data_IF_202485416932
#
_entry.id   IF_202485416932
#
_cell.length_a   1.000
_cell.length_b   1.000
_cell.length_c   1.000
_cell.angle_alpha   90.00
_cell.angle_beta   90.00
_cell.angle_gamma   90.00
#
_symmetry.space_group_name_H-M   'P 1'
#
loop_
_entity.id
_entity.type
_entity.pdbx_description
1 polymer ?
#
# COMPACT_ATOMS: atom_id res chain seq x y z
N UNK A 1 3.06 -30.53 1.62
CA UNK A 1 2.10 -30.42 2.65
C UNK A 1 3.07 -30.58 4.33
N UNK A 2 3.95 -31.33 4.29
CA UNK A 2 4.74 -31.18 5.68
C UNK A 2 5.19 -29.93 6.29
N UNK A 3 5.55 -29.04 6.02
CA UNK A 3 5.77 -27.48 6.56
C UNK A 3 4.70 -26.62 7.22
N UNK A 4 3.69 -27.58 7.17
CA UNK A 4 2.05 -26.64 7.85
C UNK A 4 2.05 -26.99 9.29
N UNK A 5 2.00 -28.84 9.57
CA UNK A 5 1.85 -29.39 10.07
C UNK A 5 2.71 -28.81 11.44
N UNK A 6 3.65 -28.84 11.80
CA UNK A 6 4.51 -27.99 12.91
C UNK A 6 4.01 -26.96 13.06
N UNK A 7 3.51 -25.85 12.19
CA UNK A 7 3.25 -24.55 12.98
C UNK A 7 1.97 -24.84 13.32
N UNK A 8 0.92 -25.28 12.90
CA UNK A 8 -0.37 -25.65 13.10
C UNK A 8 -0.35 -26.31 14.82
N UNK A 9 0.25 -27.13 15.25
CA UNK A 9 0.78 -27.44 16.30
C UNK A 9 1.19 -26.53 17.29
N UNK A 10 2.12 -25.52 17.04
CA UNK A 10 2.65 -24.48 17.75
C UNK A 10 1.47 -23.50 18.05
N UNK A 11 0.33 -23.76 17.37
CA UNK A 11 -0.72 -22.85 17.88
C UNK A 11 -1.85 -24.04 18.28
N UNK A 12 -1.73 -25.17 18.94
CA UNK A 12 -2.49 -25.64 19.86
C UNK A 12 -3.47 -26.42 18.97
N UNK A 13 -3.17 -26.92 17.75
CA UNK A 13 -4.27 -27.31 16.97
C UNK A 13 -3.90 -28.63 17.19
N UNK A 14 -5.21 -29.64 17.60
CA UNK A 14 -4.92 -31.10 17.76
C UNK A 14 -6.45 -31.83 17.03
N UNK A 15 -6.60 -31.25 16.40
CA UNK A 15 -8.09 -31.22 16.03
C UNK A 15 -7.90 -30.85 13.82
N UNK A 16 -9.24 -31.57 13.50
CA UNK A 16 -10.02 -31.34 12.44
C UNK A 16 -10.46 -29.65 12.71
N UNK A 17 -11.35 -29.79 13.62
CA UNK A 17 -12.01 -28.29 14.50
C UNK A 17 -11.55 -27.78 14.71
N UNK A 18 -10.55 -27.65 15.63
CA UNK A 18 -9.55 -26.54 16.10
C UNK A 18 -8.43 -25.97 14.50
N UNK A 19 -8.56 -26.95 13.91
CA UNK A 19 -7.90 -26.65 12.10
C UNK A 19 -9.01 -25.59 11.72
N UNK A 20 -10.01 -25.95 11.38
CA UNK A 20 -11.06 -25.09 11.08
C UNK A 20 -11.58 -23.68 12.23
N UNK A 21 -11.41 -24.04 13.38
CA UNK A 21 -11.44 -22.93 13.87
C UNK A 21 -10.25 -21.71 13.90
N UNK A 22 -8.99 -21.90 13.53
CA UNK A 22 -8.04 -21.30 13.42
C UNK A 22 -7.82 -20.90 12.46
N UNK A 23 -8.65 -21.47 11.28
CA UNK A 23 -8.84 -20.61 9.84
C UNK A 23 -9.60 -19.68 9.54
N UNK A 24 -10.84 -20.29 10.38
CA UNK A 24 -11.80 -19.42 10.54
C UNK A 24 -11.52 -18.09 11.36
N UNK A 25 -10.63 -18.24 12.44
CA UNK A 25 -10.28 -17.20 13.40
C UNK A 25 -9.55 -16.51 12.84
N UNK A 26 -8.20 -17.04 12.15
CA UNK A 26 -7.19 -16.23 10.99
C UNK A 26 -7.64 -15.51 10.01
N UNK A 27 -8.79 -16.03 9.45
CA UNK A 27 -9.57 -15.20 8.30
C UNK A 27 -10.03 -13.75 8.85
N UNK A 28 -10.67 -13.56 10.20
CA UNK A 28 -11.00 -12.65 10.86
C UNK A 28 -9.72 -11.46 10.86
N UNK A 29 -8.49 -11.90 10.49
CA UNK A 29 -7.41 -10.55 10.23
C UNK A 29 -8.00 -9.89 9.53
N UNK A 30 -8.71 -8.48 9.85
CA UNK A 30 -9.33 -7.60 8.69
C UNK A 30 -8.29 -7.34 7.97
N UNK A 31 -7.83 -8.12 6.58
CA UNK A 31 -7.07 -8.27 5.04
C UNK A 31 -7.03 -6.60 4.87
N UNK A 32 -5.96 -5.77 5.27
CA UNK A 32 -5.80 -4.60 4.87
C UNK A 32 -5.31 -4.54 3.35
N UNK A 33 -6.14 -3.48 2.89
CA UNK A 33 -5.96 -2.85 1.37
C UNK A 33 -4.77 -1.77 1.34
N UNK A 34 -3.92 -1.93 0.27
CA UNK A 34 -2.87 -1.03 0.08
C UNK A 34 -2.94 -0.34 -1.24
N UNK A 35 -2.66 0.92 -1.23
CA UNK A 35 -2.63 1.72 -2.33
C UNK A 35 -1.38 1.04 -3.50
N UNK A 36 -1.32 1.00 -4.50
CA UNK A 36 -0.55 0.21 -5.61
C UNK A 36 -0.43 1.52 -6.70
N UNK A 37 0.59 1.93 -7.51
CA UNK A 37 0.73 2.22 -8.66
C UNK A 37 1.07 1.60 -9.85
N UNK A 38 0.13 1.46 -10.77
CA UNK A 38 0.32 0.70 -11.85
C UNK A 38 0.52 1.01 -12.97
N UNK A 39 1.64 0.84 -13.90
CA UNK A 39 1.98 1.61 -14.85
C UNK A 39 2.17 0.60 -16.75
N UNK A 40 1.76 1.08 -17.47
CA UNK A 40 1.67 -0.11 -18.89
C UNK A 40 2.57 0.33 -19.35
N UNK A 41 3.55 -0.92 -19.93
CA UNK A 41 5.05 -0.50 -20.48
C UNK A 41 4.73 -0.88 -21.68
N UNK A 42 3.37 -1.58 -21.87
CA UNK A 42 3.41 -2.30 -23.46
C UNK A 42 1.63 -2.14 -23.52
N UNK A 43 1.54 -2.75 -24.78
CA UNK A 43 0.21 -3.59 -25.39
C UNK A 43 -0.39 -4.77 -24.62
N UNK A 44 0.38 -4.89 -24.37
CA UNK A 44 -0.10 -6.70 -23.38
C UNK A 44 -0.42 -6.05 -21.97
N UNK A 45 0.51 -5.43 -21.13
CA UNK A 45 -0.02 -4.85 -20.36
C UNK A 45 -1.00 -3.72 -20.34
N UNK A 46 -1.28 -3.60 -21.39
CA UNK A 46 -2.68 -2.64 -21.57
C UNK A 46 -3.47 -3.40 -21.77
N UNK A 47 -3.56 -4.61 -21.89
CA UNK A 47 -4.61 -5.92 -21.92
C UNK A 47 -5.04 -5.98 -21.02
N UNK A 48 -3.43 -6.61 -19.95
CA UNK A 48 -4.02 -6.92 -18.81
C UNK A 48 -4.13 -6.32 -17.62
N UNK A 49 -4.04 -4.95 -17.81
CA UNK A 49 -4.20 -3.95 -16.70
C UNK A 49 -6.23 -3.95 -17.25
N UNK A 50 -6.69 -3.83 -17.74
CA UNK A 50 -7.85 -4.07 -18.06
C UNK A 50 -8.85 -5.21 -17.82
N UNK A 51 -7.72 -6.27 -17.96
CA UNK A 51 -8.66 -7.58 -17.38
C UNK A 51 -8.51 -7.39 -15.42
N UNK A 52 -7.17 -7.22 -15.42
CA UNK A 52 -7.11 -6.65 -14.00
C UNK A 52 -8.55 -5.80 -12.93
N UNK A 53 -8.86 -4.86 -13.96
CA UNK A 53 -9.70 -3.70 -13.69
C UNK A 53 -11.32 -4.41 -13.57
N UNK A 54 -11.56 -5.03 -14.78
CA UNK A 54 -12.49 -5.76 -15.17
C UNK A 54 -12.83 -6.75 -14.17
N UNK A 55 -11.36 -7.50 -13.26
CA UNK A 55 -11.96 -8.47 -12.65
C UNK A 55 -12.36 -7.91 -10.77
N UNK A 56 -11.44 -7.09 -10.88
CA UNK A 56 -11.27 -6.27 -9.75
C UNK A 56 -13.10 -5.51 -9.36
N UNK A 57 -13.61 -5.32 -10.29
CA UNK A 57 -15.17 -5.11 -9.73
C UNK A 57 -16.15 -5.97 -10.08
N UNK A 58 -15.52 -6.78 -11.04
CA UNK A 58 -16.77 -8.28 -10.81
C UNK A 58 -16.52 -9.23 -10.06
N UNK A 59 -15.30 -9.23 -9.40
CA UNK A 59 -14.84 -10.53 -8.29
C UNK A 59 -14.61 -10.34 -7.39
N UNK A 60 -14.05 -8.99 -7.15
CA UNK A 60 -13.34 -8.77 -5.82
C UNK A 60 -14.01 -7.56 -5.79
N UNK A 61 -15.29 -7.01 -5.80
CA UNK A 61 -15.84 -5.59 -5.37
C UNK A 61 -16.50 -5.98 -3.88
N UNK A 62 -16.20 -5.23 -2.93
CA UNK A 62 -16.91 -5.01 -1.57
C UNK A 62 -17.41 -3.95 -1.45
N UNK A 63 -16.96 -2.97 -0.52
CA UNK A 63 -17.29 -1.46 -0.40
C UNK A 63 -16.64 -0.39 -1.73
N UNK A 64 -15.23 -1.26 -2.33
CA UNK A 64 -14.24 -0.66 -3.35
C UNK A 64 -13.79 -1.83 -4.02
N UNK A 65 -13.43 -1.89 -5.37
CA UNK A 65 -12.61 -2.60 -6.41
C UNK A 65 -11.52 -2.91 -5.21
N UNK A 66 -11.15 -4.22 -5.40
CA UNK A 66 -9.90 -4.46 -4.91
C UNK A 66 -9.38 -5.76 -5.74
N UNK A 67 -7.92 -5.38 -5.55
CA UNK A 67 -6.93 -6.57 -6.28
C UNK A 67 -6.21 -7.34 -5.47
N UNK A 68 -6.67 -8.62 -5.73
CA UNK A 68 -5.69 -9.51 -4.92
C UNK A 68 -4.14 -9.68 -5.54
N UNK A 69 -3.07 -9.94 -4.94
CA UNK A 69 -2.02 -10.03 -5.16
C UNK A 69 -1.44 -11.10 -5.76
N UNK A 70 -2.32 -12.47 -5.75
CA UNK A 70 -1.96 -13.60 -6.65
C UNK A 70 -2.53 -13.51 -8.36
N UNK A 71 -3.82 -12.02 -8.41
CA UNK A 71 -4.39 -12.25 -9.42
C UNK A 71 -3.29 -10.79 -10.49
N UNK A 72 -2.44 -9.76 -9.52
CA UNK A 72 -2.09 -8.90 -10.14
C UNK A 72 -0.38 -9.87 -10.62
N UNK A 73 0.20 -10.78 -10.02
CA UNK A 73 1.14 -11.73 -10.20
C UNK A 73 0.36 -12.62 -11.49
N UNK A 74 -0.76 -12.70 -11.56
CA UNK A 74 -1.04 -13.90 -13.34
C UNK A 74 -0.94 -12.99 -14.33
N UNK A 75 -1.23 -11.45 -14.14
CA UNK A 75 -1.11 -10.48 -15.06
C UNK A 75 -0.16 -9.52 -15.34
N UNK A 76 0.72 -9.77 -14.74
CA UNK A 76 1.92 -9.11 -14.30
C UNK A 76 2.72 -8.69 -15.49
N UNK A 77 2.51 -9.34 -17.16
CA UNK A 77 3.40 -8.88 -18.05
C UNK A 77 3.15 -8.00 -18.80
N UNK A 78 4.15 -7.05 -18.91
CA UNK A 78 4.18 -5.56 -19.39
C UNK A 78 3.51 -4.24 -18.47
N UNK A 79 3.39 -4.62 -17.45
CA UNK A 79 3.32 -3.99 -16.19
C UNK A 79 3.96 -3.63 -15.38
N UNK A 80 4.29 -2.27 -14.80
CA UNK A 80 5.59 -1.95 -13.62
C UNK A 80 4.76 -1.54 -12.57
N UNK A 81 5.23 -1.92 -11.72
CA UNK A 81 4.42 -2.05 -10.04
C UNK A 81 5.24 -1.10 -9.25
N UNK A 82 4.73 0.21 -8.71
CA UNK A 82 4.77 0.73 -7.88
C UNK A 82 4.69 0.91 -6.62
N UNK A 83 4.92 1.35 -5.38
CA UNK A 83 4.88 0.84 -3.94
C UNK A 83 3.81 2.23 -3.52
N UNK A 84 3.49 2.99 -4.62
CA UNK A 84 2.59 4.39 -3.90
C UNK A 84 2.68 5.05 -3.07
N UNK A 85 1.71 5.91 -2.43
CA UNK A 85 1.94 6.46 -1.50
C UNK A 85 2.18 6.09 0.33
N UNK A 86 1.46 6.77 1.26
CA UNK A 86 1.64 6.56 1.99
C UNK A 86 0.27 5.30 2.24
N UNK A 87 -0.65 5.04 2.01
CA UNK A 87 -1.29 3.98 2.15
C UNK A 87 -0.94 2.55 1.61
N UNK A 88 0.21 2.52 0.87
CA UNK A 88 1.16 1.76 -0.14
C UNK A 88 1.35 0.92 1.13
N UNK A 89 2.20 -0.65 0.99
CA UNK A 89 2.42 -1.24 1.65
C UNK A 89 3.68 -1.39 2.06
N UNK A 90 4.83 -0.89 1.23
CA UNK A 90 6.25 -0.60 1.93
C UNK A 90 5.97 0.82 2.80
N UNK A 91 5.85 1.66 2.72
CA UNK A 91 5.44 2.79 3.56
C UNK A 91 5.00 2.35 4.37
N UNK A 92 3.78 1.78 4.82
CA UNK A 92 3.26 1.28 6.31
C UNK A 92 3.98 0.07 6.95
N UNK A 93 4.65 -0.76 6.05
CA UNK A 93 5.86 -1.58 6.74
C UNK A 93 6.98 -1.02 7.49
N UNK A 94 7.33 0.28 6.49
CA UNK A 94 8.44 0.82 7.09
C UNK A 94 7.88 1.92 8.52
N UNK A 95 6.44 2.14 8.69
CA UNK A 95 6.54 2.88 9.25
C UNK A 95 5.70 2.28 11.08
N UNK A 96 5.73 0.76 10.57
CA UNK A 96 5.47 -0.02 11.73
C UNK A 96 6.66 -0.55 11.63
N UNK A 97 7.55 -0.53 12.38
CA UNK A 97 9.08 -0.91 12.06
C UNK A 97 9.46 -2.25 11.79
N UNK A 98 8.65 -3.23 10.79
CA UNK A 98 8.82 -4.48 10.29
C UNK A 98 10.65 -4.64 10.19
N UNK A 99 10.52 -5.67 10.27
CA UNK A 99 11.97 -6.43 10.37
C UNK A 99 12.46 -6.25 9.18
N UNK A 100 13.96 -5.70 9.01
CA UNK A 100 14.69 -6.23 7.44
C UNK A 100 13.98 -6.84 6.58
N UNK A 101 14.48 -8.54 6.82
CA UNK A 101 13.18 -9.85 6.32
C UNK A 101 12.31 -9.41 5.89
N UNK A 102 11.30 -8.82 6.64
CA UNK A 102 9.93 -9.21 5.94
C UNK A 102 9.64 -7.10 5.50
N UNK A 103 10.54 -6.47 5.29
CA UNK A 103 10.67 -5.31 4.50
C UNK A 103 11.22 -5.67 3.08
N UNK A 104 12.36 -6.70 3.32
CA UNK A 104 12.85 -7.11 1.87
C UNK A 104 11.55 -7.80 1.13
N UNK A 105 11.52 -8.92 2.10
CA UNK A 105 10.43 -9.76 0.90
C UNK A 105 9.09 -9.04 0.61
N UNK A 106 8.63 -7.99 1.08
CA UNK A 106 7.13 -7.12 0.87
C UNK A 106 7.99 -6.44 -0.35
N UNK A 107 8.79 -5.33 -0.01
CA UNK A 107 9.71 -4.98 -1.46
C UNK A 107 9.94 -5.69 -2.54
N UNK A 108 10.28 -7.00 -2.46
CA UNK A 108 10.83 -7.32 -3.63
C UNK A 108 9.27 -7.19 -4.65
N UNK A 109 8.36 -7.32 -4.41
CA UNK A 109 6.44 -7.57 -4.98
C UNK A 109 7.35 -6.59 -5.84
N UNK A 110 7.31 -5.18 -5.55
CA UNK A 110 7.56 -3.74 -6.74
C UNK A 110 8.46 -3.90 -7.49
N UNK A 111 8.39 -2.77 -8.76
CA UNK A 111 9.76 -2.80 -9.42
C UNK A 111 10.33 -1.36 -8.61
N UNK A 112 9.60 -0.51 -8.27
CA UNK A 112 10.41 0.82 -7.36
C UNK A 112 9.73 0.92 -6.82
N UNK A 113 10.51 1.98 -5.57
CA UNK A 113 9.40 2.80 -4.70
C UNK A 113 9.33 4.26 -4.73
N UNK A 114 8.55 4.40 -4.20
CA UNK A 114 8.33 6.49 -4.40
C UNK A 114 8.16 6.60 -2.83
N UNK A 115 8.81 8.14 -2.70
CA UNK A 115 9.14 8.43 -1.51
C UNK A 115 7.93 10.07 -1.84
N UNK A 116 7.74 10.64 -0.82
CA UNK A 116 6.97 11.77 -1.00
C UNK A 116 7.32 13.04 -0.35
N UNK A 117 6.67 14.16 -0.37
CA UNK A 117 7.31 15.55 0.82
C UNK A 117 6.64 15.20 1.97
N UNK A 118 7.77 16.35 2.81
CA UNK A 118 7.66 15.29 4.37
C UNK A 118 6.00 16.45 4.61
N UNK A 119 5.56 18.06 3.87
CA UNK A 119 3.98 17.54 3.95
C UNK A 119 3.13 17.03 3.76
N UNK A 120 3.10 15.91 2.72
CA UNK A 120 1.90 14.89 2.29
C UNK A 120 1.78 14.35 3.50
N UNK A 121 2.80 14.00 4.28
CA UNK A 121 2.74 12.97 5.67
C UNK A 121 2.81 13.67 7.19
N UNK A 122 2.04 15.13 7.00
CA UNK A 122 2.13 16.21 8.13
C UNK A 122 1.23 15.62 9.11
N UNK A 123 0.29 14.79 9.18
CA UNK A 123 -0.78 14.32 9.50
C UNK A 123 -0.84 12.91 10.25
N UNK A 124 0.97 12.52 9.64
CA UNK A 124 1.05 11.74 10.84
C UNK A 124 1.98 12.40 12.18
N UNK A 125 2.33 13.81 12.17
CA UNK A 125 2.79 13.99 13.19
C UNK A 125 1.28 14.73 13.96
N UNK A 126 0.48 15.35 13.40
CA UNK A 126 -0.50 15.73 14.04
C UNK A 126 -1.38 15.15 15.10
N UNK A 127 -1.46 13.71 14.08
CA UNK A 127 -1.96 12.74 14.71
C UNK A 127 -1.06 11.19 15.68
N UNK A 128 -0.05 12.21 16.06
CA UNK A 128 0.95 11.61 16.97
C UNK A 128 1.69 9.79 16.39
N UNK A 129 1.40 9.68 15.19
CA UNK A 129 1.71 8.54 14.95
C UNK A 129 3.64 8.64 14.85
N UNK A 130 3.98 9.55 14.70
CA UNK A 130 5.27 10.07 14.66
C UNK A 130 5.15 11.14 15.50
N UNK A 131 6.98 11.47 15.87
CA UNK A 131 7.36 11.98 17.05
C UNK A 131 7.86 13.92 16.25
N UNK A 132 8.32 13.78 15.60
CA UNK A 132 9.07 15.00 15.19
C UNK A 132 9.14 14.66 12.82
N UNK A 133 9.29 16.05 12.48
CA UNK A 133 9.62 15.96 10.80
C UNK A 133 11.03 15.06 10.46
N UNK A 134 11.85 15.23 11.97
CA UNK A 134 13.28 13.87 11.46
C UNK A 134 12.62 12.28 11.16
N UNK A 135 11.66 12.12 12.11
CA UNK A 135 11.07 10.56 11.55
C UNK A 135 10.36 10.47 10.54
N UNK A 136 9.75 11.66 10.22
CA UNK A 136 8.94 11.48 8.66
C UNK A 136 10.37 11.00 7.34
N UNK A 137 11.40 12.00 7.98
CA UNK A 137 12.41 11.74 7.18
C UNK A 137 13.37 10.47 7.22
N UNK A 138 13.13 10.44 8.34
CA UNK A 138 13.70 8.72 8.42
C UNK A 138 12.77 7.22 7.99
N UNK A 139 11.61 8.12 7.57
CA UNK A 139 10.65 6.71 6.95
C UNK A 139 11.26 6.84 5.41
N UNK A 140 11.16 8.32 4.78
CA UNK A 140 11.40 8.14 3.08
C UNK A 140 13.58 7.94 3.28
N UNK A 141 14.25 8.41 3.87
CA UNK A 141 15.51 7.85 3.98
C UNK A 141 15.54 5.86 3.74
N UNK A 142 14.66 5.23 4.91
CA UNK A 142 14.37 3.78 5.30
C UNK A 142 14.18 3.09 3.29
N UNK A 143 13.49 3.87 2.60
CA UNK A 143 12.82 3.51 1.67
C UNK A 143 14.21 3.84 0.51
N UNK A 144 14.45 4.75 0.44
CA UNK A 144 15.73 5.02 -0.24
C UNK A 144 16.66 3.94 -0.22
N UNK A 145 17.27 3.70 0.90
CA UNK A 145 17.89 2.55 1.49
C UNK A 145 17.34 0.92 1.18
N UNK A 146 16.18 1.11 1.22
CA UNK A 146 15.42 -0.34 0.28
C UNK A 146 15.65 -0.50 -0.87
N UNK A 147 15.56 0.47 -1.64
CA UNK A 147 15.93 0.82 -2.61
C UNK A 147 17.30 0.32 -3.38
N UNK A 148 18.04 1.11 -2.84
CA UNK A 148 19.90 0.70 -2.83
C UNK A 148 19.82 -0.49 -2.20
N UNK A 149 19.77 -1.37 -1.74
CA UNK A 149 19.82 -3.23 -0.52
C UNK A 149 19.28 -3.86 -2.05
N UNK A 150 18.19 -3.39 -2.92
CA UNK A 150 17.09 -4.09 -3.51
C UNK A 150 17.97 -4.20 -5.05
N UNK A 151 18.69 -2.85 -5.58
CA UNK A 151 18.95 -2.68 -6.91
C UNK A 151 17.30 -2.14 -7.84
N UNK A 152 16.59 -1.47 -6.75
CA UNK A 152 15.61 -0.79 -7.59
C UNK A 152 15.19 0.32 -7.78
N UNK A 153 14.37 1.32 -8.32
CA UNK A 153 14.25 2.71 -8.57
C UNK A 153 13.66 3.34 -7.17
N UNK A 154 14.22 4.29 -7.39
CA UNK A 154 13.18 5.15 -5.97
C UNK A 154 13.15 6.67 -6.58
N UNK A 155 11.60 6.66 -6.86
CA UNK A 155 11.43 8.34 -7.68
C UNK A 155 10.66 8.85 -6.52
N UNK A 156 11.06 10.48 -6.79
CA UNK A 156 10.14 11.26 -5.91
C UNK A 156 8.70 11.61 -6.44
N UNK A 157 7.38 11.28 -6.05
CA UNK A 157 6.67 11.49 -6.83
C UNK A 157 5.22 12.74 -5.47
N UNK A 158 4.31 13.39 -5.80
CA UNK A 158 4.15 14.18 -5.06
C UNK A 158 2.78 13.99 -4.39
N UNK A 159 1.90 12.87 -5.23
CA UNK A 159 0.34 12.40 -5.11
C UNK A 159 -0.42 13.57 -5.33
N UNK A 160 -0.04 13.97 -5.96
CA UNK A 160 -0.98 15.76 -6.36
C UNK A 160 -2.32 15.25 -6.55
N UNK A 161 -3.20 16.37 -5.78
CA UNK A 161 -4.85 16.51 -6.20
C UNK A 161 -5.34 17.39 -6.79
N UNK A 162 -4.43 18.48 -7.08
CA UNK A 162 -4.64 19.70 -7.42
C UNK A 162 -3.55 20.32 -8.36
N UNK A 163 -3.51 21.01 -9.75
CA UNK A 163 -2.61 21.89 -10.31
C UNK A 163 -2.07 23.20 -9.70
N UNK A 164 -2.90 24.26 -9.24
CA UNK A 164 -2.30 24.77 -8.65
C UNK A 164 -2.20 25.61 -7.13
N UNK A 165 -1.65 25.99 -6.14
CA UNK A 165 -1.65 25.72 -4.72
C UNK A 165 -2.92 26.39 -4.17
N UNK A 166 -3.62 27.75 -4.99
CA UNK A 166 -5.01 28.20 -4.81
C UNK A 166 -6.04 27.31 -5.06
N UNK A 167 -6.04 26.06 -5.52
CA UNK A 167 -6.98 24.86 -5.63
C UNK A 167 -7.14 24.52 -4.61
N UNK A 168 -6.43 24.33 -3.64
CA UNK A 168 -6.37 23.48 -2.32
C UNK A 168 -8.04 23.57 -1.67
N UNK A 169 -8.13 25.08 -1.84
CA UNK A 169 -9.72 25.20 -0.89
C UNK A 169 -11.11 25.05 -1.82
N UNK A 170 -10.70 24.71 -2.96
CA UNK A 170 -11.42 24.06 -3.66
C UNK A 170 -11.92 22.35 -3.07
N UNK A 171 -11.09 21.87 -3.90
CA UNK A 171 -10.63 20.29 -3.13
C UNK A 171 -11.36 20.10 -1.84
N UNK A 172 -10.97 21.49 -0.66
CA UNK A 172 -11.75 21.30 0.44
C UNK A 172 -12.94 21.31 0.60
N UNK A 173 -13.24 21.85 -0.11
CA UNK A 173 -14.73 22.60 -0.21
C UNK A 173 -15.80 20.97 -0.79
N UNK A 174 -15.18 20.52 -2.14
CA UNK A 174 -15.70 19.60 -2.15
C UNK A 174 -15.60 18.02 -1.61
N UNK A 175 -14.58 17.75 -0.95
CA UNK A 175 -14.83 16.82 0.26
C UNK A 175 -15.12 16.85 1.30
N UNK A 176 -15.74 18.27 1.44
CA UNK A 176 -16.88 18.63 2.88
C UNK A 176 -17.98 18.51 2.10
N UNK A 177 -18.35 18.85 1.12
CA UNK A 177 -19.78 18.22 0.51
C UNK A 177 -20.36 17.26 0.56
N UNK A 178 -19.21 16.30 -0.03
CA UNK A 178 -18.92 15.09 0.11
C UNK A 178 -18.95 13.65 1.64
N UNK A 179 -18.83 14.92 2.22
CA UNK A 179 -19.27 14.85 3.60
C UNK A 179 -17.57 13.87 4.44
N UNK A 180 -16.67 14.08 3.15
CA UNK A 180 -15.32 13.29 4.17
C UNK A 180 -14.55 13.64 5.21
N UNK A 181 -14.32 12.46 5.59
CA UNK A 181 -13.65 12.95 7.09
C UNK A 181 -12.36 13.51 7.23
N UNK A 182 -11.54 14.07 6.39
CA UNK A 182 -10.60 14.50 5.97
C UNK A 182 -10.43 15.56 5.21
N UNK A 183 -12.34 16.29 4.77
CA UNK A 183 -12.47 17.38 4.37
C UNK A 183 -11.55 18.75 5.23
N UNK A 184 -11.21 18.88 6.36
CA UNK A 184 -10.61 19.72 7.31
C UNK A 184 -9.28 19.24 7.82
N UNK A 185 -8.65 18.67 7.23
CA UNK A 185 -7.51 18.40 7.18
C UNK A 185 -6.52 19.19 6.04
N UNK A 186 -5.98 20.17 6.21
CA UNK A 186 -5.09 20.87 5.43
C UNK A 186 -4.23 19.71 4.60
N UNK A 187 -4.14 19.21 3.44
CA UNK A 187 -3.37 18.67 2.61
C UNK A 187 -2.66 19.61 1.95
N UNK A 188 -1.56 19.70 2.38
CA UNK A 188 -0.60 20.53 0.77
C UNK A 188 0.04 19.37 -0.20
N UNK A 189 -1.18 19.02 -0.51
CA UNK A 189 -0.54 17.93 -1.55
C UNK A 189 -0.35 18.97 -2.44
N UNK A 190 0.69 19.58 -2.75
CA UNK A 190 0.84 20.89 -4.09
C UNK A 190 2.20 20.09 -4.86
N UNK A 191 1.80 19.78 -6.20
CA UNK A 191 2.92 20.06 -7.44
C UNK A 191 2.69 17.98 -7.40
#
# INVERSE_FOLDING_TARGET
>A
MDKFLPMLAAKGAQTLDDLNALVRGGLKEKRRTHHISILVRNKTGLKNLYEIISRSYLEHFKRNPTIPKSLLMEYREGLIIGSACEAGEVFEAVLRGKSDAELRRIASFYDYFEIMPLANNRFLLDNGTVRSEESLRSLNRRIVQLGEELGKPVVATCDVHFLDPEQEIFRRILLAAKKFSDADKPMPLYY
#
